data_IF_564522583366
#
_entry.id   IF_564522583366
#
_cell.length_a   1.000
_cell.length_b   1.000
_cell.length_c   1.000
_cell.angle_alpha   90.00
_cell.angle_beta   90.00
_cell.angle_gamma   90.00
#
_symmetry.space_group_name_H-M   'P 1'
#
loop_
_entity.id
_entity.type
_entity.pdbx_description
1 polymer ?
#
# COMPACT_ATOMS: atom_id res chain seq x y z
N UNK A 1 -1.20 -10.13 6.79
CA UNK A 1 -1.56 -11.41 6.88
C UNK A 1 -1.79 -11.98 7.78
N UNK A 2 -0.23 -12.34 8.29
CA UNK A 2 -0.19 -13.13 9.88
C UNK A 2 -1.59 -13.19 10.99
N UNK A 3 -1.94 -12.40 11.12
CA UNK A 3 -2.80 -12.54 12.44
C UNK A 3 -4.06 -13.12 11.84
N UNK A 4 -4.40 -12.71 10.79
CA UNK A 4 -5.79 -13.44 10.14
C UNK A 4 -5.85 -14.80 9.78
N UNK A 5 -4.63 -15.49 9.29
CA UNK A 5 -4.24 -16.66 8.86
C UNK A 5 -4.18 -17.10 9.89
N UNK A 6 -3.19 -16.84 10.76
CA UNK A 6 -3.69 -17.37 12.66
C UNK A 6 -5.07 -17.71 13.03
N UNK A 7 -5.53 -16.51 12.96
CA UNK A 7 -7.15 -16.73 13.89
C UNK A 7 -7.87 -17.78 12.73
N UNK A 8 -7.53 -17.77 11.51
CA UNK A 8 -8.30 -19.23 10.78
C UNK A 8 -7.32 -20.09 11.42
N UNK A 9 -6.55 -20.57 11.13
CA UNK A 9 -5.54 -21.96 11.78
C UNK A 9 -6.03 -22.35 13.49
N UNK A 10 -6.57 -21.30 14.49
CA UNK A 10 -6.99 -21.66 15.62
C UNK A 10 -8.31 -21.87 15.57
N UNK A 11 -9.32 -21.46 14.78
CA UNK A 11 -10.84 -21.90 14.82
C UNK A 11 -10.81 -23.04 13.89
N UNK A 12 -9.49 -23.41 12.88
CA UNK A 12 -9.78 -24.54 12.36
C UNK A 12 -9.02 -25.76 13.16
N UNK A 13 -8.22 -25.48 14.21
CA UNK A 13 -7.84 -26.59 15.06
C UNK A 13 -8.83 -26.69 16.25
N UNK A 14 -9.52 -25.36 16.75
CA UNK A 14 -10.58 -25.15 17.94
C UNK A 14 -11.72 -26.55 16.89
N UNK A 15 -12.27 -26.77 15.91
CA UNK A 15 -13.13 -27.30 15.19
C UNK A 15 -12.81 -28.90 15.20
N UNK A 16 -11.74 -28.93 15.03
CA UNK A 16 -11.25 -30.29 14.45
C UNK A 16 -11.21 -30.97 16.05
N UNK A 17 -10.83 -29.92 17.40
CA UNK A 17 -10.52 -30.64 18.80
C UNK A 17 -12.03 -30.96 19.22
N UNK A 18 -12.95 -29.90 18.97
CA UNK A 18 -14.57 -30.02 19.02
C UNK A 18 -14.59 -31.69 18.59
N UNK A 19 -14.81 -31.72 16.97
CA UNK A 19 -14.71 -33.01 16.61
C UNK A 19 -14.35 -34.11 17.31
N UNK A 20 -12.85 -34.16 17.43
CA UNK A 20 -12.31 -35.07 18.06
C UNK A 20 -12.99 -35.29 19.89
N UNK A 21 -13.70 -34.29 20.51
CA UNK A 21 -14.70 -34.64 21.89
C UNK A 21 -15.50 -34.73 21.89
N UNK A 22 -16.59 -35.44 20.35
CA UNK A 22 -18.00 -35.74 20.69
C UNK A 22 -17.78 -37.00 20.65
N UNK A 23 -18.79 -38.13 21.02
CA UNK A 23 -18.03 -39.45 21.09
C UNK A 23 -18.76 -40.35 20.43
N UNK A 24 -20.45 -39.57 19.62
CA UNK A 24 -21.49 -39.74 18.91
C UNK A 24 -21.33 -39.60 17.50
N UNK A 25 -20.42 -39.07 17.38
CA UNK A 25 -19.97 -38.04 15.42
C UNK A 25 -19.40 -39.71 14.54
N UNK A 26 -20.56 -40.05 13.65
CA UNK A 26 -19.86 -40.65 12.76
C UNK A 26 -19.79 -40.36 11.67
N UNK A 27 -18.74 -40.24 10.26
CA UNK A 27 -18.41 -39.99 9.45
C UNK A 27 -20.32 -39.57 8.81
N UNK A 28 -20.86 -41.29 8.60
CA UNK A 28 -22.33 -40.36 7.60
C UNK A 28 -22.81 -39.55 8.29
N UNK A 29 -23.09 -38.95 9.61
CA UNK A 29 -23.76 -37.36 10.29
C UNK A 29 -22.79 -36.23 9.09
N UNK A 30 -22.41 -36.41 8.96
CA UNK A 30 -21.26 -35.12 8.22
C UNK A 30 -22.02 -35.30 6.71
N UNK A 31 -22.34 -36.23 6.40
CA UNK A 31 -23.14 -35.95 5.01
C UNK A 31 -24.54 -35.69 4.98
N UNK A 32 -25.33 -36.02 6.28
CA UNK A 32 -26.91 -35.66 6.36
C UNK A 32 -27.02 -34.55 5.89
N UNK A 33 -28.00 -34.17 5.54
CA UNK A 33 -28.68 -32.68 4.59
C UNK A 33 -28.17 -31.36 5.64
N UNK A 34 -28.65 -31.85 6.67
CA UNK A 34 -28.53 -30.37 7.61
C UNK A 34 -27.07 -29.68 8.21
N UNK A 35 -26.40 -31.02 8.21
CA UNK A 35 -24.79 -31.34 8.85
C UNK A 35 -23.93 -30.59 7.31
N UNK A 36 -23.94 -31.46 5.91
CA UNK A 36 -23.81 -31.18 4.95
C UNK A 36 -23.74 -29.40 4.30
N UNK A 37 -24.96 -29.17 4.52
CA UNK A 37 -25.32 -28.01 4.40
C UNK A 37 -24.74 -26.47 5.22
N UNK A 38 -24.49 -27.06 6.17
CA UNK A 38 -23.92 -26.15 7.35
C UNK A 38 -22.09 -26.23 6.82
N UNK A 39 -21.91 -27.08 6.56
CA UNK A 39 -20.20 -26.85 6.41
C UNK A 39 -20.38 -26.57 4.79
N UNK A 40 -20.98 -26.51 3.57
CA UNK A 40 -20.71 -26.01 2.58
C UNK A 40 -21.46 -24.66 2.62
N UNK A 41 -22.25 -24.32 3.38
CA UNK A 41 -22.67 -22.83 3.58
C UNK A 41 -21.29 -22.15 4.45
N UNK A 42 -20.42 -22.79 5.65
CA UNK A 42 -19.85 -22.44 6.19
C UNK A 42 -17.87 -21.96 4.97
N UNK A 43 -18.29 -23.30 3.82
CA UNK A 43 -17.11 -22.68 3.16
C UNK A 43 -17.63 -21.62 2.49
N UNK A 44 -18.56 -21.94 1.57
CA UNK A 44 -19.06 -20.57 1.21
C UNK A 44 -18.99 -19.18 1.30
N UNK A 45 -19.24 -18.99 2.81
CA UNK A 45 -19.14 -17.25 3.20
C UNK A 45 -17.40 -17.29 3.46
N UNK A 46 -16.99 -18.50 3.77
CA UNK A 46 -15.32 -18.30 4.34
C UNK A 46 -14.86 -17.98 3.11
N UNK A 47 -14.96 -18.33 2.07
CA UNK A 47 -14.32 -18.31 0.61
C UNK A 47 -14.60 -16.64 -0.05
N UNK A 48 -15.84 -16.36 0.51
CA UNK A 48 -16.46 -15.17 -0.12
C UNK A 48 -15.61 -13.91 0.87
N UNK A 49 -15.48 -14.21 2.05
CA UNK A 49 -14.74 -13.34 2.71
C UNK A 49 -13.47 -13.34 2.65
N UNK A 50 -12.95 -14.62 2.58
CA UNK A 50 -11.64 -15.01 2.54
C UNK A 50 -10.92 -14.08 1.24
N UNK A 51 -11.86 -14.33 0.09
CA UNK A 51 -11.36 -13.84 -1.06
C UNK A 51 -11.61 -11.87 -0.98
N UNK A 52 -12.65 -11.65 -0.43
CA UNK A 52 -12.46 -10.04 -0.87
C UNK A 52 -11.19 -9.95 0.06
N UNK A 53 -10.97 -10.29 1.73
CA UNK A 53 -9.79 -9.90 2.52
C UNK A 53 -8.60 -9.76 1.91
N UNK A 54 -8.67 -11.17 0.98
CA UNK A 54 -7.55 -11.40 0.18
C UNK A 54 -7.19 -10.61 -0.64
N UNK A 55 -8.06 -10.14 -1.38
CA UNK A 55 -8.11 -9.47 -2.57
C UNK A 55 -7.33 -7.88 -2.44
N UNK A 56 -8.09 -7.40 -1.13
CA UNK A 56 -8.06 -6.05 -0.54
C UNK A 56 -6.63 -6.13 0.06
N UNK A 57 -5.63 -7.35 0.70
CA UNK A 57 -4.48 -7.91 1.05
C UNK A 57 -3.55 -7.25 0.03
N UNK A 58 -3.98 -7.81 -1.08
CA UNK A 58 -2.81 -7.92 -2.38
C UNK A 58 -3.23 -6.28 -3.20
N UNK A 59 -4.19 -5.56 -3.04
CA UNK A 59 -4.52 -4.19 -3.37
C UNK A 59 -3.42 -3.04 -2.99
N UNK A 60 -3.38 -3.51 -1.87
CA UNK A 60 -2.47 -2.52 -0.35
C UNK A 60 -1.22 -2.95 -1.02
N UNK A 61 -0.70 -3.84 -1.04
CA UNK A 61 1.14 -4.46 -1.64
C UNK A 61 1.61 -3.63 -2.59
N UNK A 62 0.41 -3.31 -3.97
CA UNK A 62 0.78 -2.88 -5.42
C UNK A 62 0.11 -1.13 -5.00
N UNK A 63 -0.37 -0.72 -4.38
CA UNK A 63 -0.84 0.54 -3.62
C UNK A 63 1.12 0.72 -3.42
N UNK A 64 1.71 0.33 -2.37
CA UNK A 64 2.71 0.18 -1.80
C UNK A 64 4.08 0.29 -2.60
N UNK A 65 3.87 -0.30 -3.18
CA UNK A 65 4.89 -0.34 -4.39
C UNK A 65 5.05 0.53 -5.78
N UNK A 66 3.85 1.07 -6.01
CA UNK A 66 3.55 2.16 -7.07
C UNK A 66 3.95 3.87 -6.30
N UNK A 67 3.27 3.70 -4.76
CA UNK A 67 3.74 4.53 -3.67
C UNK A 67 5.21 5.22 -4.43
N UNK A 68 6.14 3.79 -3.91
CA UNK A 68 7.23 3.66 -3.42
C UNK A 68 8.60 4.35 -4.68
N UNK A 69 7.47 4.05 -5.92
CA UNK A 69 7.64 4.08 -7.26
C UNK A 69 7.64 5.85 -7.87
N UNK A 70 6.51 6.68 -7.49
CA UNK A 70 6.36 7.60 -7.71
C UNK A 70 7.34 8.36 -6.37
N UNK A 71 6.98 8.42 -5.40
CA UNK A 71 7.89 9.16 -4.55
C UNK A 71 9.75 9.23 -4.61
N UNK A 72 9.81 7.96 -5.10
CA UNK A 72 11.83 8.11 -5.63
C UNK A 72 11.38 9.41 -6.76
N UNK A 73 10.55 9.34 -7.94
CA UNK A 73 10.29 10.01 -9.18
C UNK A 73 10.35 11.32 -8.58
N UNK A 74 9.60 11.62 -8.00
CA UNK A 74 9.24 13.03 -6.84
C UNK A 74 10.49 14.00 -6.69
N UNK A 75 11.40 12.93 -5.58
CA UNK A 75 12.29 13.06 -5.16
C UNK A 75 13.57 13.84 -6.14
N UNK A 76 13.14 13.50 -7.17
CA UNK A 76 14.69 13.35 -8.44
C UNK A 76 13.88 14.63 -9.01
N UNK A 77 12.76 14.84 -9.62
CA UNK A 77 11.80 15.96 -9.84
C UNK A 77 12.08 17.13 -9.20
N UNK A 78 12.57 16.89 -7.47
CA UNK A 78 12.65 18.49 -6.52
C UNK A 78 13.73 18.64 -6.73
N UNK A 79 15.14 17.74 -7.04
CA UNK A 79 16.16 17.96 -6.80
C UNK A 79 16.60 18.94 -8.04
N UNK A 80 15.64 18.12 -9.43
CA UNK A 80 16.34 19.18 -11.00
C UNK A 80 15.50 20.70 -10.94
N UNK A 81 13.89 20.86 -9.88
CA UNK A 81 13.58 21.85 -9.66
C UNK A 81 14.22 22.75 -8.62
N UNK A 82 15.36 22.43 -8.10
CA UNK A 82 16.05 23.13 -7.42
C UNK A 82 16.83 23.33 -7.83
N UNK A 83 17.79 22.80 -8.82
CA UNK A 83 18.99 23.07 -9.52
C UNK A 83 18.31 24.10 -10.37
N UNK A 84 17.69 24.06 -11.38
CA UNK A 84 16.92 25.27 -12.02
C UNK A 84 16.64 26.42 -11.42
N UNK A 85 16.10 26.47 -10.25
CA UNK A 85 15.82 27.46 -9.31
C UNK A 85 17.26 28.20 -9.06
N UNK A 86 17.81 27.65 -8.28
CA UNK A 86 19.76 27.68 -8.09
C UNK A 86 20.31 28.77 -9.33
N UNK A 87 19.93 27.70 -10.96
CA UNK A 87 20.58 28.87 -11.65
C UNK A 87 19.73 30.03 -12.30
N UNK A 88 18.31 30.32 -12.23
CA UNK A 88 18.11 31.65 -12.48
C UNK A 88 17.72 32.17 -11.61
N UNK A 89 18.06 32.09 -9.95
CA UNK A 89 18.60 33.10 -9.50
C UNK A 89 20.00 33.61 -9.80
N UNK A 90 20.66 33.15 -10.06
CA UNK A 90 22.07 33.12 -10.28
C UNK A 90 22.28 33.89 -11.23
N UNK A 91 21.36 33.75 -12.87
CA UNK A 91 21.43 34.46 -13.36
C UNK A 91 20.43 35.94 -13.41
N UNK A 92 19.57 35.69 -12.56
CA UNK A 92 19.27 37.11 -11.88
C UNK A 92 20.23 38.14 -11.27
N UNK A 93 21.02 37.51 -10.26
CA UNK A 93 21.78 38.01 -9.52
C UNK A 93 22.89 38.88 -10.66
N UNK A 94 23.25 37.89 -11.43
CA UNK A 94 24.48 38.31 -12.24
C UNK A 94 23.67 39.53 -13.67
N UNK A 95 22.64 39.23 -13.91
CA UNK A 95 21.32 40.76 -14.27
C UNK A 95 21.42 41.80 -13.48
N UNK A 96 21.17 41.46 -12.21
CA UNK A 96 21.03 42.70 -11.46
C UNK A 96 22.52 43.16 -11.36
N UNK A 97 23.59 42.41 -10.90
CA UNK A 97 24.64 43.38 -10.54
C UNK A 97 25.69 43.91 -12.39
N UNK A 98 25.05 43.77 -13.31
CA UNK A 98 25.80 44.33 -14.54
C UNK A 98 24.59 45.49 -14.66
N UNK A 99 23.91 45.94 -14.27
CA UNK A 99 22.72 46.70 -14.38
C UNK A 99 23.61 48.01 -13.33
N UNK A 100 23.51 47.32 -12.27
CA UNK A 100 24.04 48.78 -11.54
C UNK A 100 25.80 49.22 -11.66
N UNK A 101 26.55 48.25 -12.39
CA UNK A 101 27.73 48.97 -13.04
C UNK A 101 27.37 49.64 -14.17
N UNK A 102 26.65 49.47 -15.27
CA UNK A 102 26.45 49.92 -16.26
C UNK A 102 25.50 51.33 -15.84
N UNK A 103 24.90 51.35 -14.91
CA UNK A 103 24.11 52.90 -14.54
C UNK A 103 25.56 53.58 -13.93
N UNK A 104 26.41 53.47 -13.19
CA UNK A 104 27.32 53.82 -12.00
C UNK A 104 28.36 54.23 -13.74
N UNK A 105 28.59 53.54 -14.76
CA UNK A 105 29.68 54.50 -15.54
C UNK A 105 28.62 55.14 -16.41
N UNK A 106 27.96 55.53 -16.34
CA UNK A 106 26.56 56.46 -17.36
C UNK A 106 26.69 57.49 -16.79
N UNK A 107 26.42 57.62 -15.21
CA UNK A 107 26.74 58.71 -14.64
C UNK A 107 28.20 59.48 -13.89
N UNK A 108 29.39 58.44 -14.21
CA UNK A 108 30.77 59.40 -14.45
C UNK A 108 30.89 59.64 -15.65
N UNK A 109 30.16 60.05 -16.38
CA UNK A 109 30.48 61.02 -17.63
C UNK A 109 29.79 62.42 -18.17
N UNK A 110 29.29 62.74 -16.95
CA UNK A 110 28.59 64.28 -16.96
C UNK A 110 29.03 65.20 -15.58
#
# INVERSE_FOLDING_TARGET
>A
MKNLTFVGIILLALAFLLYYMLPEFSMVKLFEPISLMGILAGIGIGLILGGVVGYVSKGSALKEEQKRREYKQLIKEKEDLERQAAELAKQQQANITTTYTTQKENTQNY
#
